data_IF_520417441647
#
_entry.id   IF_520417441647
#
_cell.length_a   1.000
_cell.length_b   1.000
_cell.length_c   1.000
_cell.angle_alpha   90.00
_cell.angle_beta   90.00
_cell.angle_gamma   90.00
#
_symmetry.space_group_name_H-M   'P 1'
#
loop_
_entity.id
_entity.type
_entity.pdbx_description
1 polymer ?
#
# COMPACT_ATOMS: atom_id res chain seq x y z
N UNK A 1 2.36 25.78 -3.32
CA UNK A 1 2.57 24.40 -1.98
C UNK A 1 3.26 23.19 -2.64
N UNK A 2 4.26 22.75 -3.29
CA UNK A 2 4.84 21.79 -3.18
C UNK A 2 5.06 20.53 -1.83
N UNK A 3 3.83 19.62 -1.92
CA UNK A 3 4.20 18.62 -0.65
C UNK A 3 5.29 17.50 -1.08
N UNK A 4 6.46 17.84 -0.68
CA UNK A 4 7.67 16.61 -1.08
C UNK A 4 6.51 15.80 -0.12
N UNK A 5 6.23 14.88 -1.09
CA UNK A 5 5.46 13.29 -1.36
C UNK A 5 6.50 12.36 0.06
N UNK A 6 5.53 11.99 1.04
CA UNK A 6 6.64 11.16 1.80
C UNK A 6 7.63 10.10 1.07
N UNK A 7 8.60 10.29 1.92
CA UNK A 7 9.41 9.19 1.40
C UNK A 7 9.51 7.85 2.01
N UNK A 8 9.44 6.80 1.45
CA UNK A 8 8.92 5.17 1.99
C UNK A 8 10.40 4.14 3.04
N UNK A 9 10.07 4.34 4.01
CA UNK A 9 11.54 3.63 4.54
C UNK A 9 11.32 2.29 3.82
N UNK A 10 12.82 1.57 3.71
CA UNK A 10 13.71 0.85 3.54
C UNK A 10 12.63 -0.72 3.37
N UNK A 11 12.53 -0.52 4.83
CA UNK A 11 11.69 -1.82 5.27
C UNK A 11 10.11 -1.71 4.72
N UNK A 12 9.62 -0.25 4.61
CA UNK A 12 8.39 -0.90 3.79
C UNK A 12 8.28 -1.24 2.40
N UNK A 13 9.57 -0.48 2.17
CA UNK A 13 9.38 -1.10 0.21
C UNK A 13 9.90 -2.81 -0.03
N UNK A 14 10.29 -2.92 1.09
CA UNK A 14 11.10 -4.33 1.20
C UNK A 14 9.49 -5.21 1.27
N UNK A 15 9.04 -4.97 2.53
CA UNK A 15 7.70 -5.64 2.77
C UNK A 15 6.50 -5.64 1.49
N UNK A 16 6.45 -4.43 0.54
CA UNK A 16 5.64 -4.39 -0.55
C UNK A 16 6.62 -5.10 -1.57
N UNK A 17 8.14 -4.96 -1.93
CA UNK A 17 8.42 -5.76 -2.98
C UNK A 17 8.24 -7.89 -3.14
N UNK A 18 7.98 -8.07 -1.44
CA UNK A 18 7.52 -9.48 -1.34
C UNK A 18 6.85 -9.84 -0.63
N UNK A 19 5.68 -8.88 -0.26
CA UNK A 19 4.08 -9.36 0.43
C UNK A 19 3.04 -10.15 -1.11
N UNK A 20 2.19 -10.08 -0.13
CA UNK A 20 1.42 -10.69 -0.73
C UNK A 20 0.94 -10.09 -2.59
N UNK A 21 0.78 -8.88 -2.37
CA UNK A 21 0.37 -8.00 -4.02
C UNK A 21 1.72 -7.93 -4.83
N UNK A 22 2.85 -8.04 -4.38
CA UNK A 22 4.25 -8.42 -5.10
C UNK A 22 4.11 -8.36 -6.24
N UNK A 23 3.45 -9.84 -7.50
CA UNK A 23 3.21 -9.86 -8.51
C UNK A 23 2.69 -8.89 -9.61
N UNK A 24 1.75 -8.58 -8.82
CA UNK A 24 1.16 -7.52 -9.67
C UNK A 24 2.58 -6.52 -10.32
N UNK A 25 3.40 -6.05 -9.60
CA UNK A 25 4.43 -5.24 -9.87
C UNK A 25 5.35 -6.06 -11.14
N UNK A 26 4.79 -7.15 -11.28
CA UNK A 26 5.52 -7.57 -12.34
C UNK A 26 6.60 -9.27 -11.58
N UNK A 27 7.22 -9.45 -12.72
CA UNK A 27 8.33 -10.89 -12.50
C UNK A 27 9.62 -10.63 -11.80
N UNK A 28 9.97 -9.41 -11.81
CA UNK A 28 11.71 -9.42 -10.83
C UNK A 28 11.24 -8.05 -10.05
N UNK A 29 12.36 -8.38 -9.19
CA UNK A 29 12.47 -7.10 -7.83
C UNK A 29 12.32 -6.26 -8.52
N UNK A 30 13.13 -5.98 -9.67
CA UNK A 30 13.64 -4.64 -10.20
C UNK A 30 12.49 -4.00 -11.19
N UNK A 31 11.50 -4.75 -11.48
CA UNK A 31 9.75 -4.49 -11.87
C UNK A 31 9.11 -3.90 -11.17
N UNK A 32 8.99 -4.80 -9.74
CA UNK A 32 8.21 -4.25 -8.74
C UNK A 32 8.52 -3.16 -8.04
N UNK A 33 9.92 -2.97 -7.85
CA UNK A 33 10.28 -1.75 -7.29
C UNK A 33 10.00 -0.36 -8.50
N UNK A 34 9.73 -0.48 -9.92
CA UNK A 34 9.30 0.82 -10.52
C UNK A 34 7.78 1.06 -10.43
N UNK A 35 6.88 -0.24 -9.66
CA UNK A 35 5.72 -0.25 -9.34
C UNK A 35 5.31 -0.51 -7.88
N UNK A 36 5.49 -0.05 -7.78
CA UNK A 36 5.55 -0.16 -6.03
C UNK A 36 4.12 1.05 -5.93
N UNK A 37 3.96 1.81 -6.35
CA UNK A 37 2.67 2.60 -6.14
C UNK A 37 1.72 1.52 -6.64
N UNK A 38 1.84 0.86 -7.50
CA UNK A 38 0.28 -0.06 -7.99
C UNK A 38 0.49 -1.29 -7.08
N UNK A 39 1.30 -1.64 -6.24
CA UNK A 39 1.80 -2.76 -5.49
C UNK A 39 0.99 -2.14 -3.93
N UNK A 40 1.44 -0.55 -3.73
CA UNK A 40 0.77 -0.18 -2.34
C UNK A 40 -0.80 -0.11 -2.75
N UNK A 41 -0.59 0.79 -3.69
CA UNK A 41 -2.63 0.75 -4.02
C UNK A 41 -3.67 -0.41 -4.16
N UNK A 42 -2.70 -1.76 -3.93
CA UNK A 42 -3.48 -3.28 -4.34
C UNK A 42 -4.16 -3.55 -3.03
N UNK A 43 -3.43 -2.79 -1.82
CA UNK A 43 -3.46 -3.20 -0.81
C UNK A 43 -4.81 -2.24 0.22
N UNK A 44 -5.32 -3.27 0.72
CA UNK A 44 -6.59 -2.51 1.95
C UNK A 44 -6.12 -1.77 3.21
N UNK A 45 -6.29 -1.54 4.07
CA UNK A 45 -5.71 -0.84 5.42
C UNK A 45 -5.91 -2.05 6.28
N UNK A 46 -6.58 -3.15 6.12
CA UNK A 46 -6.65 -4.31 6.88
C UNK A 46 -5.90 -5.05 6.69
N UNK A 47 -5.16 -5.52 4.71
CA UNK A 47 -4.65 -6.39 4.00
C UNK A 47 -3.33 -5.95 4.95
N UNK A 48 -3.26 -4.63 4.82
CA UNK A 48 -1.47 -4.17 5.54
C UNK A 48 -1.88 -4.84 6.79
N UNK A 49 -2.46 -4.69 7.96
CA UNK A 49 -2.34 -5.01 9.16
C UNK A 49 -1.90 -6.46 9.09
N UNK A 50 -2.48 -7.24 8.30
CA UNK A 50 -2.59 -8.64 8.35
C UNK A 50 -1.31 -9.07 7.57
N UNK A 51 -0.34 -8.46 6.77
CA UNK A 51 0.50 -8.71 6.07
C UNK A 51 2.08 -9.06 7.09
N UNK A 52 2.60 -10.35 7.41
CA UNK A 52 3.90 -10.70 8.06
C UNK A 52 5.02 -9.30 7.86
N UNK A 53 5.12 -8.48 9.16
CA UNK A 53 6.14 -7.60 9.31
C UNK A 53 5.72 -6.23 9.19
N UNK A 54 4.22 -6.07 8.34
CA UNK A 54 3.58 -4.48 9.07
C UNK A 54 2.89 -4.62 10.24
N UNK A 55 3.08 -3.13 10.71
CA UNK A 55 2.66 -2.93 11.84
C UNK A 55 1.94 -1.47 11.75
N UNK A 56 0.63 -0.68 12.56
CA UNK A 56 0.37 0.06 12.49
C UNK A 56 1.30 1.47 11.81
N UNK A 57 2.45 1.23 12.19
CA UNK A 57 3.14 2.60 11.60
C UNK A 57 3.64 2.64 10.13
N UNK A 58 3.88 1.62 10.22
CA UNK A 58 4.47 1.19 8.26
C UNK A 58 3.10 0.90 7.52
N UNK A 59 2.00 0.57 7.89
CA UNK A 59 0.24 0.62 7.43
C UNK A 59 -0.38 2.68 7.00
N UNK A 60 0.49 3.39 7.82
CA UNK A 60 0.05 4.57 8.13
C UNK A 60 1.27 5.34 6.69
N UNK A 61 2.38 5.00 7.13
CA UNK A 61 3.60 5.51 5.79
C UNK A 61 3.23 4.59 4.98
N UNK A 62 2.16 3.57 4.36
CA UNK A 62 2.20 3.70 3.22
C UNK A 62 0.69 4.63 2.66
N UNK A 63 -0.17 4.33 3.40
CA UNK A 63 -1.16 5.28 3.59
C UNK A 63 -0.64 6.89 2.71
N UNK A 64 0.23 7.13 4.04
CA UNK A 64 0.26 9.11 3.73
C UNK A 64 1.47 8.86 2.23
N UNK A 65 1.72 7.50 2.34
CA UNK A 65 3.04 8.07 0.72
C UNK A 65 2.22 7.90 -0.08
N UNK A 66 0.79 6.86 -0.34
CA UNK A 66 0.36 7.23 -1.08
C UNK A 66 -0.66 8.39 -1.83
N UNK A 67 -1.28 8.95 -0.35
CA UNK A 67 -1.72 10.37 -0.44
C UNK A 67 -1.12 11.56 -1.23
N UNK A 68 0.44 11.72 -0.59
CA UNK A 68 1.51 12.31 -1.03
C UNK A 68 1.60 12.31 -2.82
N UNK A 69 1.16 11.02 -3.73
CA UNK A 69 0.71 10.84 -5.02
C UNK A 69 -0.27 10.80 -5.50
N UNK A 70 -1.75 11.11 -4.82
CA UNK A 70 -3.00 11.52 -5.22
C UNK A 70 -3.55 10.09 -5.28
N UNK A 71 -2.66 9.03 -4.37
CA UNK A 71 -3.09 7.59 -4.86
C UNK A 71 -4.14 7.24 -3.05
N UNK A 72 -5.10 6.50 -3.21
CA UNK A 72 -6.05 5.69 -1.69
C UNK A 72 -5.30 4.05 -2.18
N UNK A 73 -5.10 3.59 -0.46
CA UNK A 73 -5.31 2.02 -0.09
C UNK A 73 -7.02 1.67 -1.24
N UNK A 74 -6.56 0.64 -1.74
CA UNK A 74 -8.09 -0.18 -1.58
C UNK A 74 -9.29 -0.04 -0.73
N UNK A 75 -10.26 0.48 -0.67
CA UNK A 75 -11.49 0.15 0.16
C UNK A 75 -11.07 -1.50 1.05
N UNK A 76 -11.29 -0.99 2.43
CA UNK A 76 -12.16 -2.51 3.09
C UNK A 76 -12.78 -2.97 2.35
N UNK A 77 -13.31 -4.72 2.57
CA UNK A 77 -14.64 -5.29 2.23
C UNK A 77 -15.16 -4.75 2.94
N UNK A 78 -15.31 -4.73 4.20
CA UNK A 78 -15.98 -4.59 5.48
C UNK A 78 -16.32 -2.53 5.15
N UNK A 79 -16.26 -2.03 4.64
CA UNK A 79 -16.52 -0.80 4.33
C UNK A 79 -17.85 -1.17 3.03
N UNK A 80 -17.22 -1.61 2.32
CA UNK A 80 -18.39 -1.95 1.30
C UNK A 80 -19.43 -2.34 1.27
N UNK A 81 -19.41 -3.20 2.13
CA UNK A 81 -21.26 -4.02 2.90
C UNK A 81 -21.71 -2.87 3.60
N UNK A 82 -21.41 -1.90 4.27
CA UNK A 82 -21.91 -1.00 5.28
C UNK A 82 -22.63 0.01 3.76
N UNK A 83 -22.23 0.77 2.96
CA UNK A 83 -23.21 1.41 1.94
C UNK A 83 -23.72 1.08 0.98
N UNK A 84 -24.13 -0.37 1.07
CA UNK A 84 -25.54 -1.02 0.33
C UNK A 84 -26.66 -1.33 0.78
N UNK A 85 -26.41 -1.19 2.57
CA UNK A 85 -28.02 -1.55 3.39
C UNK A 85 -28.23 0.13 3.75
N UNK A 86 -28.65 0.96 2.79
CA UNK A 86 -29.60 2.59 3.03
C UNK A 86 -29.98 2.52 2.34
#
# INVERSE_FOLDING_TARGET
>A
MTRSSPTLSRRSIDILLDGTHADIGGRSRRTRGKNLLLIAASYSYSELLDEKGFGDATALEIRDWLLGHGLTLKADARDINSRKTG
#
